data_IF_157900109516
#
_entry.id   IF_157900109516
#
_cell.length_a   1.000
_cell.length_b   1.000
_cell.length_c   1.000
_cell.angle_alpha   90.00
_cell.angle_beta   90.00
_cell.angle_gamma   90.00
#
_symmetry.space_group_name_H-M   'P 1'
#
loop_
_entity.id
_entity.type
_entity.pdbx_description
1 polymer ?
#
# COMPACT_ATOMS: atom_id res chain seq x y z
N UNK A 1 -5.68 0.02 -15.14
CA UNK A 1 -5.90 -0.90 -13.99
C UNK A 1 -7.41 -0.56 -13.47
N UNK A 2 -6.92 0.50 -13.11
CA UNK A 2 -8.21 2.00 -11.94
C UNK A 2 -9.73 1.94 -12.84
N UNK A 3 -9.83 1.81 -14.09
CA UNK A 3 -11.12 1.97 -15.10
C UNK A 3 -11.72 0.50 -14.68
N UNK A 4 -10.94 -0.70 -15.05
CA UNK A 4 -11.32 -2.13 -14.98
C UNK A 4 -11.61 -2.19 -13.61
N UNK A 5 -11.34 -2.06 -12.43
CA UNK A 5 -11.75 -2.09 -11.24
C UNK A 5 -13.09 -1.32 -11.05
N UNK A 6 -13.09 0.22 -11.06
CA UNK A 6 -14.28 0.75 -11.12
C UNK A 6 -15.05 -0.55 -12.02
N UNK A 7 -14.95 -0.40 -13.40
CA UNK A 7 -16.11 -1.34 -13.59
C UNK A 7 -16.66 -2.76 -13.57
N UNK A 8 -15.74 -3.20 -12.90
CA UNK A 8 -16.22 -4.52 -12.63
C UNK A 8 -17.15 -4.23 -10.77
N UNK A 9 -16.57 -3.27 -10.49
CA UNK A 9 -17.45 -2.66 -8.64
C UNK A 9 -17.90 -1.50 -9.01
N UNK A 10 -19.06 -1.66 -9.93
CA UNK A 10 -19.77 -0.43 -10.72
C UNK A 10 -20.90 -0.40 -9.60
N UNK A 11 -21.08 1.06 -9.45
CA UNK A 11 -21.85 1.68 -7.98
C UNK A 11 -22.55 0.46 -6.83
N UNK A 12 -21.54 0.37 -6.13
CA UNK A 12 -22.16 -0.40 -4.95
C UNK A 12 -23.03 0.02 -3.95
N UNK A 13 -23.90 -0.80 -3.61
CA UNK A 13 -24.87 0.19 -2.95
C UNK A 13 -24.52 0.10 -1.42
N UNK A 14 -25.29 0.33 -0.76
CA UNK A 14 -24.25 0.56 1.06
C UNK A 14 -25.75 -0.94 1.59
N UNK A 15 -25.34 -1.74 0.84
CA UNK A 15 -25.60 -3.14 1.88
C UNK A 15 -25.70 -4.06 2.03
N UNK A 16 -25.81 -4.83 2.81
CA UNK A 16 -24.51 -5.71 4.23
C UNK A 16 -23.73 -6.83 3.22
N UNK A 17 -24.62 -7.08 2.05
CA UNK A 17 -23.64 -8.03 1.08
C UNK A 17 -22.83 -7.12 0.06
N UNK A 18 -22.91 -5.65 0.27
CA UNK A 18 -21.55 -4.66 -0.74
C UNK A 18 -20.43 -4.82 0.47
N UNK A 19 -20.61 -4.80 1.52
CA UNK A 19 -19.72 -4.59 2.78
C UNK A 19 -18.18 -5.04 2.32
N UNK A 20 -18.32 -6.77 2.29
CA UNK A 20 -17.15 -7.74 1.10
C UNK A 20 -17.03 -7.24 -0.03
N UNK A 21 -17.72 -6.68 -0.60
CA UNK A 21 -17.67 -6.37 -2.44
C UNK A 21 -16.51 -4.70 -2.24
N UNK A 22 -17.19 -3.86 -1.14
CA UNK A 22 -16.39 -2.79 -0.67
C UNK A 22 -14.80 -2.83 -0.49
N UNK A 23 -14.34 -4.35 1.00
CA UNK A 23 -13.55 -4.92 1.22
C UNK A 23 -12.57 -5.05 0.51
N UNK A 24 -13.05 -6.27 -0.48
CA UNK A 24 -12.35 -6.83 -2.10
C UNK A 24 -11.91 -5.73 -2.75
N UNK A 25 -12.69 -4.93 -3.41
CA UNK A 25 -12.67 -3.51 -3.82
C UNK A 25 -10.82 -3.07 -3.61
N UNK A 26 -10.94 -2.22 -2.10
CA UNK A 26 -9.90 -1.60 -1.54
C UNK A 26 -8.52 -2.81 -1.53
N UNK A 27 -8.79 -3.65 -1.54
CA UNK A 27 -7.11 -5.02 -1.30
C UNK A 27 -7.49 -4.94 -3.05
N UNK A 28 -8.21 -5.38 -3.82
CA UNK A 28 -7.53 -5.25 -5.19
C UNK A 28 -6.77 -3.97 -5.86
N UNK A 29 -7.09 -3.18 -5.61
CA UNK A 29 -6.39 -1.29 -5.69
C UNK A 29 -5.19 -1.68 -5.48
N UNK A 30 -5.32 -1.95 -3.70
CA UNK A 30 -3.99 -1.71 -3.45
C UNK A 30 -2.44 -2.82 -3.83
N UNK A 31 -3.30 -4.45 -4.25
CA UNK A 31 -2.50 -5.28 -4.57
C UNK A 31 -2.23 -4.84 -5.90
N UNK A 32 -3.08 -4.47 -7.03
CA UNK A 32 -2.82 -4.54 -8.32
C UNK A 32 -1.98 -3.19 -8.75
N UNK A 33 -1.55 -2.13 -7.73
CA UNK A 33 -1.44 -0.85 -8.16
C UNK A 33 0.21 -0.68 -7.49
N UNK A 34 0.40 -2.02 -6.49
CA UNK A 34 1.86 -2.35 -5.72
C UNK A 34 2.33 -3.70 -6.71
N UNK A 35 2.09 -4.14 -7.46
CA UNK A 35 2.04 -5.24 -8.35
C UNK A 35 3.01 -4.80 -9.56
N UNK A 36 2.47 -3.17 -9.79
CA UNK A 36 2.87 -2.44 -11.15
C UNK A 36 4.66 -2.28 -11.14
N UNK A 37 4.39 -2.01 -9.96
CA UNK A 37 6.05 -1.60 -9.37
C UNK A 37 7.28 -2.88 -9.85
N UNK A 38 6.80 -4.14 -9.75
CA UNK A 38 8.10 -4.93 -10.29
C UNK A 38 8.55 -4.53 -11.77
N UNK A 39 7.79 -3.52 -12.33
CA UNK A 39 8.13 -3.10 -13.76
C UNK A 39 9.66 -2.42 -13.44
N UNK A 40 9.95 -1.96 -12.17
CA UNK A 40 11.16 -0.91 -11.94
C UNK A 40 11.69 -1.38 -11.36
N UNK A 41 12.25 -2.78 -11.19
CA UNK A 41 12.85 -3.36 -10.59
C UNK A 41 14.30 -3.75 -11.95
N UNK A 42 14.02 -3.57 -13.29
CA UNK A 42 15.24 -3.97 -14.03
C UNK A 42 15.34 -2.89 -14.53
N UNK A 43 14.92 -1.71 -14.10
CA UNK A 43 15.36 -0.07 -14.81
C UNK A 43 16.26 0.21 -13.26
N UNK A 44 15.99 0.41 -12.75
CA UNK A 44 16.97 0.52 -10.74
C UNK A 44 18.20 -0.63 -11.21
N UNK A 45 18.17 -2.22 -11.46
CA UNK A 45 19.35 -2.66 -11.97
C UNK A 45 20.71 -2.07 -13.20
N UNK A 46 19.40 -1.82 -13.91
CA UNK A 46 20.86 -1.17 -15.30
C UNK A 46 20.86 0.28 -14.25
N UNK A 47 20.09 1.36 -13.97
CA UNK A 47 20.93 2.64 -13.03
C UNK A 47 22.36 2.44 -12.23
N UNK A 48 21.86 0.98 -11.66
CA UNK A 48 22.81 1.35 -10.58
C UNK A 48 24.40 1.28 -10.80
N UNK A 49 24.24 0.56 -12.19
CA UNK A 49 25.89 0.16 -12.68
C UNK A 49 26.13 1.53 -13.07
N UNK A 50 25.35 2.59 -13.63
CA UNK A 50 26.31 3.59 -14.19
C UNK A 50 26.53 4.44 -13.08
N UNK A 51 25.47 4.18 -11.48
CA UNK A 51 25.87 4.85 -10.53
C UNK A 51 27.14 4.45 -9.53
N UNK A 52 27.43 3.17 -9.47
CA UNK A 52 28.58 2.81 -9.00
C UNK A 52 29.36 3.35 -9.14
N UNK A 53 30.06 3.03 -10.84
CA UNK A 53 30.81 3.51 -11.53
C UNK A 53 31.04 4.81 -11.05
N UNK A 54 30.29 5.85 -11.20
CA UNK A 54 30.50 7.39 -10.78
C UNK A 54 31.08 7.58 -9.58
N UNK A 55 30.42 7.13 -8.64
CA UNK A 55 30.41 7.37 -6.98
C UNK A 55 31.72 6.57 -7.10
N UNK A 56 32.78 5.16 -8.02
CA UNK A 56 34.20 5.26 -7.70
C UNK A 56 34.94 6.17 -8.35
N UNK A 57 34.47 6.87 -9.46
CA UNK A 57 35.19 7.80 -9.88
C UNK A 57 35.13 9.00 -9.23
N UNK A 58 34.44 9.31 -7.76
CA UNK A 58 33.81 10.78 -6.92
C UNK A 58 33.42 11.73 -7.65
N UNK A 59 32.73 11.38 -8.45
CA UNK A 59 32.14 12.13 -9.01
C UNK A 59 30.91 12.84 -8.18
N UNK A 60 30.48 11.78 -7.04
CA UNK A 60 28.90 12.39 -6.32
C UNK A 60 29.15 11.21 -4.92
N UNK A 61 28.55 11.93 -3.63
CA UNK A 61 28.33 11.05 -2.80
C UNK A 61 26.85 9.54 -2.50
N UNK A 62 26.79 8.82 -2.70
CA UNK A 62 25.69 7.68 -2.56
C UNK A 62 24.64 8.36 -1.79
N UNK A 63 25.04 9.08 -0.70
CA UNK A 63 23.66 10.04 0.25
C UNK A 63 23.38 11.03 -1.04
N UNK A 64 24.07 11.52 -1.73
CA UNK A 64 23.17 12.91 -2.43
C UNK A 64 22.23 12.29 -3.76
N UNK A 65 22.96 10.91 -4.33
CA UNK A 65 22.00 10.02 -5.00
C UNK A 65 20.68 10.03 -4.57
N UNK A 66 21.02 9.07 -3.38
CA UNK A 66 19.30 8.44 -2.68
C UNK A 66 18.38 10.28 -2.51
N UNK A 67 19.12 10.66 -2.00
CA UNK A 67 18.29 12.00 -1.69
C UNK A 67 17.64 12.78 -3.19
N UNK A 68 18.45 12.59 -3.76
CA UNK A 68 18.24 13.29 -5.54
C UNK A 68 16.49 12.51 -6.00
N UNK A 69 17.42 11.26 -5.76
CA UNK A 69 16.14 10.10 -6.79
C UNK A 69 14.87 10.03 -5.74
N UNK A 70 15.24 10.18 -4.14
CA UNK A 70 13.43 9.98 -3.55
C UNK A 70 12.68 11.35 -4.02
N UNK A 71 13.46 12.72 -4.14
CA UNK A 71 12.97 13.70 -4.37
C UNK A 71 12.63 13.71 -5.83
N UNK A 72 12.73 13.23 -6.80
CA UNK A 72 12.64 13.57 -8.23
C UNK A 72 11.44 12.27 -8.79
N UNK A 73 11.25 11.10 -7.97
CA UNK A 73 10.43 10.43 -7.46
C UNK A 73 9.25 10.88 -7.02
N UNK A 74 8.90 11.49 -6.17
CA UNK A 74 7.97 11.81 -5.06
C UNK A 74 6.94 12.45 -6.25
N UNK A 75 6.73 13.28 -6.89
CA UNK A 75 6.04 13.87 -7.41
C UNK A 75 5.75 13.20 -9.02
N UNK A 76 6.45 12.04 -9.33
CA UNK A 76 5.48 11.11 -10.54
C UNK A 76 4.99 9.94 -9.39
N UNK A 77 5.18 9.57 -8.54
CA UNK A 77 4.04 8.79 -7.77
C UNK A 77 3.45 9.01 -6.89
N UNK A 78 3.12 10.54 -7.11
CA UNK A 78 1.82 11.39 -6.42
C UNK A 78 1.22 11.36 -7.88
N UNK A 79 1.52 11.84 -8.81
CA UNK A 79 1.28 11.73 -10.58
C UNK A 79 -0.11 10.46 -10.18
N UNK A 80 1.29 9.02 -10.45
CA UNK A 80 0.39 7.77 -10.70
C UNK A 80 -0.77 7.54 -9.78
N UNK A 81 -0.18 7.80 -8.25
CA UNK A 81 -1.85 7.46 -6.80
C UNK A 81 -2.72 8.61 -7.39
N UNK A 82 -2.52 9.45 -7.96
CA UNK A 82 -3.78 10.68 -8.31
C UNK A 82 -4.48 9.85 -9.56
N UNK A 83 -3.81 9.58 -10.67
CA UNK A 83 -4.41 9.02 -11.74
C UNK A 83 -4.99 7.60 -11.52
N UNK A 84 -4.62 7.01 -10.52
CA UNK A 84 -5.16 5.36 -9.94
C UNK A 84 -6.05 5.42 -9.30
N UNK A 85 -6.10 6.64 -8.25
CA UNK A 85 -7.41 6.38 -7.67
C UNK A 85 -8.61 7.77 -7.65
N UNK A 86 -8.28 8.19 -8.83
CA UNK A 86 -9.47 8.94 -9.21
C UNK A 86 -10.82 8.46 -10.05
N UNK A 87 -10.27 7.75 -10.56
CA UNK A 87 -11.26 6.91 -12.00
C UNK A 87 -11.96 5.82 -10.99
N UNK A 88 -11.50 5.46 -9.94
CA UNK A 88 -12.14 4.36 -9.19
C UNK A 88 -13.08 4.73 -8.39
N UNK A 89 -12.46 5.85 -7.59
CA UNK A 89 -13.11 6.82 -6.65
C UNK A 89 -14.55 7.27 -7.29
N UNK A 90 -14.58 7.69 -8.16
CA UNK A 90 -15.84 8.14 -9.08
C UNK A 90 -16.80 7.30 -9.46
N UNK A 91 -15.99 6.16 -10.13
CA UNK A 91 -17.44 4.86 -10.47
C UNK A 91 -17.64 4.16 -9.72
N UNK A 92 -16.58 4.04 -8.68
CA UNK A 92 -17.36 3.26 -7.43
C UNK A 92 -18.83 3.81 -6.39
N UNK A 93 -18.47 5.73 -6.80
CA UNK A 93 -19.83 6.32 -6.15
C UNK A 93 -19.40 6.40 -4.93
N UNK A 94 -17.68 6.21 -4.32
CA UNK A 94 -17.41 6.38 -2.69
C UNK A 94 -17.97 7.97 -2.42
N UNK A 95 -18.00 7.89 -0.96
CA UNK A 95 -18.39 9.18 -0.20
C UNK A 95 -17.70 10.82 -1.15
N UNK A 96 -18.50 11.52 -1.15
CA UNK A 96 -18.43 12.78 -1.83
C UNK A 96 -17.78 13.79 -0.92
N UNK A 97 -17.21 13.30 -0.06
CA UNK A 97 -16.37 14.25 1.29
C UNK A 97 -15.25 14.51 0.17
N UNK A 98 -14.62 15.64 -0.17
CA UNK A 98 -13.30 16.24 -0.82
C UNK A 98 -12.14 15.68 0.12
N UNK A 99 -12.15 15.78 1.47
CA UNK A 99 -11.08 15.42 2.29
C UNK A 99 -10.71 13.95 2.36
N UNK A 100 -12.24 13.20 2.25
CA UNK A 100 -11.67 11.54 2.37
C UNK A 100 -10.58 11.48 0.96
N UNK A 101 -11.51 12.24 0.05
CA UNK A 101 -10.95 11.88 -1.44
C UNK A 101 -9.38 11.88 -1.45
N UNK A 102 -9.47 13.29 -1.09
CA UNK A 102 -7.78 13.69 -0.66
C UNK A 102 -6.83 13.01 0.78
N UNK A 103 -7.76 12.00 1.46
CA UNK A 103 -6.79 10.85 2.02
C UNK A 103 -6.72 9.58 1.88
N UNK A 104 -7.83 9.45 0.66
CA UNK A 104 -7.24 8.23 0.09
C UNK A 104 -6.76 8.29 -1.20
N UNK A 105 -6.33 9.55 -1.73
CA UNK A 105 -5.13 10.13 -2.96
C UNK A 105 -3.83 9.69 -1.63
N UNK A 106 -3.99 10.56 -0.62
CA UNK A 106 -2.41 10.50 0.20
C UNK A 106 -2.02 9.11 0.64
N UNK A 107 -3.00 8.04 1.25
CA UNK A 107 -2.51 6.70 1.41
C UNK A 107 -2.05 5.84 0.36
N UNK A 108 -2.75 6.34 -1.17
CA UNK A 108 -2.09 5.80 -2.21
C UNK A 108 -0.68 6.25 -2.20
N UNK A 109 -0.93 7.05 -2.24
CA UNK A 109 0.67 7.94 -2.66
C UNK A 109 2.10 7.02 -1.70
N UNK A 110 1.34 6.96 -0.58
CA UNK A 110 2.28 6.23 0.37
C UNK A 110 2.70 5.20 0.25
N UNK A 111 1.62 4.45 0.24
CA UNK A 111 1.41 3.05 0.12
C UNK A 111 2.50 2.63 -1.65
N UNK A 112 2.46 3.36 -2.53
CA UNK A 112 3.46 3.09 -3.43
C UNK A 112 4.89 3.69 -3.33
N UNK A 113 4.93 4.77 -2.58
CA UNK A 113 6.28 5.22 -2.04
C UNK A 113 6.91 4.01 -1.23
N UNK A 114 6.41 3.48 -0.43
CA UNK A 114 6.88 2.31 0.26
C UNK A 114 7.42 1.60 -0.40
N UNK A 115 6.14 0.78 -1.49
CA UNK A 115 6.61 -0.50 -1.94
C UNK A 115 7.73 0.21 -3.61
N UNK A 116 7.75 0.90 -3.64
CA UNK A 116 8.91 1.83 -4.72
C UNK A 116 10.25 1.71 -4.22
N UNK A 117 10.13 2.23 -2.68
CA UNK A 117 11.55 1.86 -1.47
C UNK A 117 12.08 0.68 -1.51
N UNK A 118 10.95 -0.39 -1.59
CA UNK A 118 11.19 -1.91 -1.35
C UNK A 118 11.61 -2.15 -2.75
N UNK A 119 11.05 -1.80 -3.82
CA UNK A 119 11.69 -2.42 -5.23
C UNK A 119 13.05 -2.10 -5.21
N UNK A 120 13.49 -0.49 -5.28
CA UNK A 120 14.86 -0.32 -4.54
C UNK A 120 15.94 -0.95 -4.35
N UNK A 121 15.34 -1.42 -3.20
CA UNK A 121 16.28 -2.32 -2.05
C UNK A 121 16.73 -3.34 -2.98
N UNK A 122 15.66 -3.80 -3.10
CA UNK A 122 15.92 -5.21 -4.09
C UNK A 122 16.89 -5.23 -5.41
N UNK A 123 16.34 -4.29 -6.28
CA UNK A 123 17.44 -3.76 -7.15
C UNK A 123 18.92 -3.85 -6.82
N UNK A 124 19.01 -3.10 -5.41
CA UNK A 124 20.31 -3.01 -5.14
C UNK A 124 20.80 -4.44 -5.03
N UNK A 125 20.36 -5.20 -4.43
CA UNK A 125 20.84 -6.71 -3.33
C UNK A 125 20.91 -7.74 -4.82
N UNK A 126 20.57 -7.15 -5.65
CA UNK A 126 20.28 -8.56 -6.87
C UNK A 126 21.05 -8.20 -8.22
N UNK A 127 21.61 -9.55 -8.20
CA UNK A 127 22.56 -9.03 -9.71
C UNK A 127 21.76 -9.95 -11.29
N UNK A 128 20.63 -10.22 -11.01
CA UNK A 128 19.89 -10.88 -11.84
C UNK A 128 18.60 -10.24 -12.08
N UNK A 129 18.26 -9.69 -12.48
CA UNK A 129 16.74 -8.41 -12.37
C UNK A 129 15.57 -9.40 -12.43
N UNK A 130 15.47 -11.12 -12.95
CA UNK A 130 14.94 -12.01 -13.04
C UNK A 130 14.50 -12.29 -11.65
N UNK A 131 15.90 -12.86 -10.95
CA UNK A 131 15.70 -13.06 -9.78
C UNK A 131 15.34 -12.26 -8.82
N UNK A 132 15.57 -11.00 -8.98
CA UNK A 132 15.13 -9.63 -8.55
C UNK A 132 13.43 -9.60 -8.55
N UNK A 133 12.72 -9.91 -9.37
CA UNK A 133 11.24 -9.83 -9.62
C UNK A 133 10.54 -10.76 -8.90
N UNK A 134 11.80 -11.90 -9.19
CA UNK A 134 10.74 -13.27 -8.33
C UNK A 134 10.67 -12.84 -7.09
N UNK A 135 12.22 -12.09 -5.99
CA UNK A 135 12.06 -11.76 -5.04
C UNK A 135 11.22 -10.77 -4.13
N UNK A 136 11.31 -10.23 -4.93
CA UNK A 136 10.33 -8.84 -4.72
C UNK A 136 9.18 -9.35 -4.74
N UNK A 137 8.16 -9.46 -6.01
CA UNK A 137 6.93 -10.25 -6.01
C UNK A 137 6.73 -11.58 -4.72
N UNK A 138 7.76 -12.29 -4.58
CA UNK A 138 7.50 -12.79 -3.25
C UNK A 138 6.97 -12.31 -1.73
N UNK A 139 8.35 -11.82 -1.69
CA UNK A 139 7.92 -10.68 -0.52
C UNK A 139 6.97 -9.76 -0.60
N UNK A 140 6.33 -9.21 -1.39
CA UNK A 140 5.25 -8.29 -1.57
C UNK A 140 3.65 -9.36 -1.21
N UNK A 141 3.85 -10.39 -1.82
CA UNK A 141 2.73 -11.70 -1.48
C UNK A 141 2.69 -11.93 -0.24
N UNK A 142 3.58 -11.92 0.67
CA UNK A 142 3.80 -12.56 1.61
C UNK A 142 3.04 -10.91 2.72
N UNK A 143 3.51 -10.16 2.21
CA UNK A 143 2.74 -8.82 2.77
C UNK A 143 1.62 -8.55 2.69
N UNK A 144 1.02 -8.98 1.53
CA UNK A 144 -0.59 -9.33 1.48
C UNK A 144 -1.08 -10.46 1.74
N UNK A 145 -0.73 -11.35 1.96
CA UNK A 145 -1.16 -12.39 2.87
C UNK A 145 -1.89 -12.03 4.36
N UNK A 146 -0.42 -11.54 4.96
CA UNK A 146 -0.40 -10.64 6.67
C UNK A 146 -0.71 -9.13 6.41
N UNK A 147 -1.75 -8.88 5.91
CA UNK A 147 -2.43 -7.80 5.80
C UNK A 147 -3.64 -7.42 6.65
N UNK A 148 -4.29 -8.41 7.12
CA UNK A 148 -5.76 -8.44 8.52
C UNK A 148 -6.91 -8.85 7.46
N UNK A 149 -6.71 -8.66 6.08
CA UNK A 149 -8.12 -9.25 5.36
C UNK A 149 -7.84 -10.22 4.57
N UNK A 150 -6.68 -11.17 4.27
CA UNK A 150 -6.91 -12.81 3.55
C UNK A 150 -6.66 -13.30 5.30
N UNK A 151 -5.71 -13.24 6.25
CA UNK A 151 -5.59 -13.90 7.63
C UNK A 151 -5.75 -13.01 8.40
N UNK A 152 -6.32 -13.08 9.01
CA UNK A 152 -6.94 -12.89 10.92
C UNK A 152 -5.93 -12.73 11.65
N UNK A 153 -5.54 -11.55 12.02
CA UNK A 153 -4.14 -11.86 13.03
C UNK A 153 -4.67 -12.78 14.72
N UNK A 154 -6.13 -12.64 14.44
CA UNK A 154 -6.32 -13.14 15.78
C UNK A 154 -6.80 -14.91 15.88
N UNK A 155 -6.21 -15.63 14.70
CA UNK A 155 -6.43 -16.76 14.38
C UNK A 155 -4.94 -17.50 14.10
N UNK A 156 -4.27 -16.13 13.64
CA UNK A 156 -2.52 -16.26 13.20
C UNK A 156 -1.93 -17.08 14.59
N UNK A 157 -0.87 -18.00 14.28
CA UNK A 157 -0.09 -18.33 15.13
C UNK A 157 0.63 -17.08 15.88
N UNK A 158 1.39 -17.17 16.99
CA UNK A 158 1.84 -16.39 17.67
C UNK A 158 3.24 -16.12 17.44
N UNK A 159 3.39 -16.81 16.60
CA UNK A 159 5.31 -17.06 15.64
C UNK A 159 5.42 -16.11 14.35
N UNK A 160 4.11 -16.15 13.77
CA UNK A 160 3.53 -15.55 12.61
C UNK A 160 3.43 -14.21 12.88
N UNK A 161 2.67 -13.70 14.13
CA UNK A 161 2.21 -12.48 14.29
C UNK A 161 2.67 -11.18 14.00
N UNK A 162 4.14 -11.43 14.41
CA UNK A 162 5.11 -10.36 14.01
C UNK A 162 5.19 -9.78 12.35
N UNK A 163 4.72 -10.48 11.34
CA UNK A 163 4.37 -10.28 10.36
C UNK A 163 3.48 -9.38 9.89
N UNK A 164 2.70 -9.46 10.61
CA UNK A 164 1.52 -8.64 10.40
C UNK A 164 1.75 -7.42 11.26
N UNK A 165 2.46 -7.52 11.94
CA UNK A 165 3.22 -6.01 12.61
C UNK A 165 4.13 -4.96 11.44
N UNK A 166 4.82 -5.70 11.03
CA UNK A 166 5.80 -5.23 10.22
C UNK A 166 5.47 -4.90 8.30
N UNK A 167 4.15 -5.80 8.00
CA UNK A 167 3.38 -5.29 6.78
C UNK A 167 3.53 -4.12 6.36
N UNK A 168 3.71 -2.50 5.57
CA UNK A 168 3.46 -1.97 5.41
C UNK A 168 2.10 -1.50 5.23
N UNK A 169 1.80 -3.06 4.10
CA UNK A 169 0.44 -3.45 3.12
C UNK A 169 -1.02 -3.36 4.20
N UNK A 170 -0.90 -3.58 5.66
CA UNK A 170 -1.78 -3.28 6.45
C UNK A 170 -2.25 -2.28 6.74
N UNK A 171 -1.39 -1.31 6.98
CA UNK A 171 -1.40 0.30 7.20
C UNK A 171 -2.06 0.63 6.23
N UNK A 172 -1.56 0.22 5.20
CA UNK A 172 -3.02 0.86 3.41
C UNK A 172 -3.60 0.43 3.94
N UNK A 173 -4.42 -0.92 3.80
CA UNK A 173 -6.04 -1.59 3.78
C UNK A 173 -6.79 -0.93 4.75
N UNK A 174 -6.11 -1.01 6.26
CA UNK A 174 -6.82 -0.33 7.57
C UNK A 174 -7.38 1.02 7.43
N UNK A 175 -6.27 2.20 6.92
CA UNK A 175 -6.63 3.72 6.56
C UNK A 175 -7.18 3.51 5.37
N UNK A 176 -7.81 2.40 4.09
CA UNK A 176 -8.64 2.97 3.32
C UNK A 176 -9.61 2.55 3.59
N UNK A 177 -9.77 1.45 4.25
CA UNK A 177 -11.05 0.64 5.07
C UNK A 177 -11.67 1.88 5.77
N UNK A 178 -10.96 2.43 7.01
CA UNK A 178 -11.76 3.26 7.46
C UNK A 178 -12.04 4.34 6.73
N UNK A 179 -11.72 4.84 5.82
CA UNK A 179 -11.68 5.81 5.25
C UNK A 179 -13.19 6.05 4.42
N UNK A 180 -13.68 4.59 3.67
CA UNK A 180 -14.80 4.28 2.94
C UNK A 180 -15.95 4.39 4.06
N UNK A 181 -15.88 3.45 4.99
CA UNK A 181 -16.88 2.97 6.67
C UNK A 181 -17.17 4.06 7.15
N UNK A 182 -16.16 5.32 7.51
CA UNK A 182 -16.50 6.35 8.70
C UNK A 182 -17.72 6.80 8.51
N UNK A 183 -18.33 7.00 9.07
CA UNK A 183 -19.68 8.10 8.79
C UNK A 183 -20.68 7.23 7.94
N UNK A 184 -20.33 6.64 7.35
CA UNK A 184 -21.70 5.72 6.57
C UNK A 184 -22.86 4.66 7.08
N UNK A 185 -24.22 4.54 6.64
CA UNK A 185 -25.04 3.99 6.94
C UNK A 185 -25.09 3.01 5.95
N UNK A 186 -25.35 1.27 6.81
CA UNK A 186 -25.90 0.64 5.91
C UNK A 186 -27.10 -0.06 5.48
N UNK A 187 -27.95 -0.69 4.76
CA UNK A 187 -29.28 -0.67 4.77
C UNK A 187 -29.08 -2.70 4.40
N UNK A 188 -30.48 -3.22 4.64
CA UNK A 188 -30.53 -4.64 4.08
C UNK A 188 -29.95 -5.48 4.87
N UNK A 189 -30.91 -5.41 6.45
CA UNK A 189 -30.48 -6.24 7.22
C UNK A 189 -31.49 -7.28 7.49
N UNK A 190 -32.60 -7.06 6.29
CA UNK A 190 -33.71 -8.25 6.55
C UNK A 190 -33.43 -9.08 5.86
N UNK A 191 -32.26 -9.58 4.93
CA UNK A 191 -31.84 -10.16 4.13
C UNK A 191 -30.36 -10.58 4.29
N UNK A 192 -30.13 -10.38 5.58
CA UNK A 192 -28.55 -10.75 5.71
C UNK A 192 -28.26 -12.54 6.28
N UNK A 193 -27.44 -12.53 5.89
CA UNK A 193 -26.88 -13.88 6.18
C UNK A 193 -25.68 -14.08 7.29
N UNK A 194 -24.95 -12.89 7.04
CA UNK A 194 -23.90 -12.42 7.94
C UNK A 194 -23.77 -10.59 7.99
N UNK A 195 -24.28 -10.26 9.35
CA UNK A 195 -24.37 -9.07 9.50
C UNK A 195 -23.25 -8.20 10.22
N UNK A 196 -22.83 -6.99 9.71
CA UNK A 196 -21.68 -6.53 9.92
C UNK A 196 -22.06 -5.58 11.03
N UNK A 197 -22.66 -4.66 10.79
CA UNK A 197 -23.47 -3.15 11.36
C UNK A 197 -24.07 -2.28 10.52
N UNK A 198 -25.16 -1.75 11.15
CA UNK A 198 -25.89 -0.46 10.54
C UNK A 198 -25.13 0.60 10.28
N UNK A 199 -24.25 0.76 10.85
CA UNK A 199 -23.19 2.07 11.06
C UNK A 199 -22.14 1.49 10.43
N UNK A 200 -21.12 2.60 10.06
CA UNK A 200 -19.45 3.00 9.69
C UNK A 200 -19.12 2.08 10.59
N UNK A 201 -19.36 2.83 11.97
CA UNK A 201 -18.73 2.43 13.29
C UNK A 201 -18.55 1.31 13.65
N UNK A 202 -19.63 0.42 13.69
CA UNK A 202 -19.97 -1.03 13.73
C UNK A 202 -19.71 -2.28 12.47
N UNK A 203 -19.53 -1.60 11.83
CA UNK A 203 -18.65 -2.25 10.43
C UNK A 203 -17.28 -2.54 10.79
N UNK A 204 -16.50 -1.36 11.08
CA UNK A 204 -15.07 -1.34 11.06
C UNK A 204 -14.74 -2.12 12.62
N UNK A 205 -15.52 -2.21 13.97
CA UNK A 205 -15.63 -2.85 14.83
C UNK A 205 -15.93 -4.24 14.53
N UNK A 206 -16.41 -4.78 13.68
CA UNK A 206 -16.71 -6.00 13.10
C UNK A 206 -15.92 -6.60 12.24
N UNK A 207 -14.90 -5.26 11.58
CA UNK A 207 -13.98 -5.50 10.61
C UNK A 207 -12.41 -5.28 11.44
N UNK A 208 -12.70 -5.11 13.02
CA UNK A 208 -11.50 -5.02 13.84
C UNK A 208 -11.06 -6.60 13.98
N UNK A 209 -9.46 -6.37 13.39
CA UNK A 209 -8.75 -7.66 13.46
C UNK A 209 -6.99 -7.61 13.91
N UNK A 210 -6.98 -8.41 15.24
CA UNK A 210 -5.58 -8.28 15.95
C UNK A 210 -5.32 -6.98 17.11
N UNK A 211 -6.38 -6.71 17.48
CA UNK A 211 -6.55 -5.83 18.32
C UNK A 211 -6.16 -4.64 18.12
N UNK A 212 -6.86 -4.08 17.25
CA UNK A 212 -6.54 -2.52 16.60
C UNK A 212 -7.78 -2.16 16.30
N UNK A 213 -8.16 -1.08 17.21
CA UNK A 213 -9.93 -0.42 17.62
C UNK A 213 -9.79 0.42 16.52
N UNK A 214 -10.32 0.35 14.99
CA UNK A 214 -10.27 1.58 13.63
C UNK A 214 -10.51 2.87 14.96
N UNK A 215 -11.19 2.84 15.67
CA UNK A 215 -11.80 3.95 15.94
C UNK A 215 -11.08 5.13 16.77
N UNK A 216 -10.07 4.18 17.43
CA UNK A 216 -8.97 4.93 18.43
C UNK A 216 -7.70 5.41 17.70
N UNK A 217 -8.14 4.64 16.57
CA UNK A 217 -6.46 5.58 15.17
C UNK A 217 -7.14 6.57 14.03
N UNK A 218 -6.40 7.51 14.48
CA UNK A 218 -6.92 8.75 13.35
C UNK A 218 -6.34 7.98 11.61
N UNK A 219 -6.85 8.51 10.20
CA UNK A 219 -5.99 8.28 9.21
C UNK A 219 -5.04 8.68 9.02
N UNK A 220 -4.26 9.94 10.08
CA UNK A 220 -3.35 10.55 9.79
C UNK A 220 -1.88 9.98 10.34
N UNK A 221 -2.38 9.16 11.78
CA UNK A 221 -1.56 7.84 12.40
C UNK A 221 -1.12 7.32 11.30
N UNK A 222 -1.78 6.37 10.76
CA UNK A 222 -1.84 5.16 8.98
C UNK A 222 -0.42 5.91 8.38
N UNK A 223 -0.71 6.91 7.77
CA UNK A 223 -0.16 7.90 7.06
C UNK A 223 1.42 7.86 7.43
N UNK A 224 1.19 8.39 8.89
CA UNK A 224 2.22 8.48 9.53
C UNK A 224 3.69 7.15 9.36
N UNK A 225 2.70 6.19 10.01
CA UNK A 225 2.88 4.62 9.83
C UNK A 225 3.77 4.32 8.78
N UNK A 226 3.27 4.86 7.38
CA UNK A 226 3.67 4.37 6.06
C UNK A 226 4.80 5.39 5.76
N UNK A 227 4.60 6.68 6.00
CA UNK A 227 6.03 7.35 6.12
C UNK A 227 7.32 6.66 6.82
N UNK A 228 6.74 6.49 8.10
CA UNK A 228 7.79 5.94 8.75
C UNK A 228 8.35 4.63 8.10
N UNK A 229 8.37 4.07 7.47
CA UNK A 229 8.18 2.62 6.69
C UNK A 229 8.83 3.14 5.76
N UNK A 230 8.20 3.92 4.77
CA UNK A 230 9.55 4.80 3.31
C UNK A 230 10.36 5.01 3.62
N UNK A 231 10.69 5.27 5.10
CA UNK A 231 12.43 6.26 5.50
C UNK A 231 12.98 4.49 5.28
N UNK A 232 12.42 4.50 6.46
CA UNK A 232 13.10 3.40 6.85
C UNK A 232 14.24 2.09 5.71
N UNK A 233 12.82 2.15 4.64
CA UNK A 233 13.36 1.20 3.92
C UNK A 233 14.33 2.10 2.55
N UNK A 234 14.45 3.04 2.74
CA UNK A 234 15.30 4.46 1.77
C UNK A 234 16.81 4.17 2.79
N UNK A 235 16.72 4.42 4.20
CA UNK A 235 17.99 4.43 4.93
C UNK A 235 18.27 2.79 4.34
N UNK A 236 17.55 1.69 4.86
CA UNK A 236 18.00 0.32 4.59
C UNK A 236 18.88 -0.20 3.06
N UNK A 237 17.74 0.64 2.01
CA UNK A 237 18.46 0.80 0.54
C UNK A 237 19.77 1.82 0.33
N UNK A 238 19.76 2.89 1.34
CA UNK A 238 21.14 3.89 1.01
C UNK A 238 22.92 2.96 2.05
N UNK A 239 22.03 2.11 3.04
CA UNK A 239 23.10 1.21 3.46
C UNK A 239 23.58 -0.11 2.34
N UNK A 240 22.49 -0.92 1.86
CA UNK A 240 22.81 -1.37 0.91
C UNK A 240 23.83 -0.99 -0.26
N UNK A 241 23.42 -0.07 -0.90
CA UNK A 241 23.99 0.55 -2.08
C UNK A 241 25.31 1.10 -0.98
N UNK A 242 25.70 1.75 -0.37
CA UNK A 242 27.17 1.94 0.23
C UNK A 242 28.15 0.45 0.00
N UNK A 243 27.03 -0.44 0.85
CA UNK A 243 28.34 -1.58 0.73
C UNK A 243 28.29 -2.11 -0.25
N UNK A 244 27.24 -2.04 -1.71
CA UNK A 244 27.84 -2.77 -2.87
C UNK A 244 29.17 -1.85 -3.93
N UNK A 245 29.39 -0.98 -3.20
CA UNK A 245 30.40 0.07 -3.79
C UNK A 245 31.92 -0.52 -3.33
N UNK A 246 31.68 -0.18 -1.76
CA UNK A 246 33.10 -1.04 -1.58
C UNK A 246 33.53 -2.77 -1.76
#
# INVERSE_FOLDING_TARGET
>A
MSFFLGSVYYRLENTQEDILNWANLIIWINAFNSYMDLAAIPVFALEKEAVVKEVQHGQYAVASFCIANAVVQAPFVLLIAFCCSTPVYWITDMNDDPVRYLQFVMVMFLLLFVVESLAQLVGVLVKSFILGIAIFASFLSIFYMFNGFFVDPNNTPDGWLWLYWISPLRYSWEAMVKIVFDGQTYGGFDSCVTCYGRTGEQVLDSLSHGGTNFNDVSVVAWCCALAGFSLVWRVVHYVALKCSIF
#
